data_IF_324197377472
#
_entry.id   IF_324197377472
#
_cell.length_a   1.000
_cell.length_b   1.000
_cell.length_c   1.000
_cell.angle_alpha   90.00
_cell.angle_beta   90.00
_cell.angle_gamma   90.00
#
_symmetry.space_group_name_H-M   'P 1'
#
loop_
_entity.id
_entity.type
_entity.pdbx_description
1 polymer ?
#
# COMPACT_ATOMS: atom_id res chain seq x y z
N UNK A 1 32.94 -18.59 7.51
CA UNK A 1 32.01 -19.54 7.23
C UNK A 1 30.56 -19.41 7.99
N UNK A 2 31.03 -19.31 9.55
CA UNK A 2 29.52 -19.31 10.52
C UNK A 2 29.11 -17.32 10.26
N UNK A 3 29.75 -16.41 9.46
CA UNK A 3 29.02 -15.29 9.82
C UNK A 3 28.07 -15.17 8.51
N UNK A 4 28.60 -15.49 7.48
CA UNK A 4 27.54 -15.29 5.89
C UNK A 4 26.60 -16.01 5.80
N UNK A 5 26.19 -17.03 6.85
CA UNK A 5 25.15 -17.89 6.68
C UNK A 5 24.39 -17.17 7.99
N UNK A 6 24.79 -15.76 8.67
CA UNK A 6 23.73 -15.17 9.74
C UNK A 6 23.80 -13.99 8.77
N UNK A 7 24.35 -13.39 7.94
CA UNK A 7 23.97 -12.49 6.95
C UNK A 7 22.72 -12.65 6.39
N UNK A 8 22.82 -14.42 5.81
CA UNK A 8 21.62 -14.09 4.79
C UNK A 8 20.09 -14.08 5.46
N UNK A 9 20.20 -14.56 6.67
CA UNK A 9 19.21 -15.14 7.37
C UNK A 9 18.54 -13.60 8.14
N UNK A 10 19.66 -12.54 8.28
CA UNK A 10 19.35 -11.46 9.39
C UNK A 10 19.47 -10.20 8.19
N UNK A 11 19.76 -10.43 6.99
CA UNK A 11 19.85 -9.13 5.95
C UNK A 11 18.76 -8.10 5.75
N UNK A 12 17.71 -8.19 6.36
CA UNK A 12 16.55 -7.51 6.15
C UNK A 12 16.72 -6.57 7.36
N UNK A 13 16.90 -7.10 8.55
CA UNK A 13 17.26 -6.24 9.76
C UNK A 13 18.31 -5.29 10.05
N UNK A 14 19.46 -5.62 9.01
CA UNK A 14 20.72 -5.25 8.95
C UNK A 14 20.28 -3.66 7.93
N UNK A 15 19.35 -3.52 7.08
CA UNK A 15 19.47 -2.50 6.12
C UNK A 15 18.23 -1.34 6.95
N UNK A 16 17.41 -2.07 7.94
CA UNK A 16 16.93 -1.03 8.68
C UNK A 16 17.19 -0.57 9.81
N UNK A 17 18.72 -1.37 10.45
CA UNK A 17 19.82 -0.56 11.76
C UNK A 17 20.20 0.39 10.78
N UNK A 18 21.08 -0.03 9.80
CA UNK A 18 22.09 1.09 8.85
C UNK A 18 21.13 2.51 8.38
N UNK A 19 19.44 2.07 7.85
CA UNK A 19 18.85 3.63 7.69
C UNK A 19 18.90 4.22 8.92
N UNK A 20 18.73 3.48 10.00
CA UNK A 20 18.18 4.17 11.34
C UNK A 20 19.54 5.38 11.95
N UNK A 21 20.40 4.27 12.03
CA UNK A 21 21.77 5.01 12.32
C UNK A 21 21.86 6.42 11.26
N UNK A 22 21.77 6.09 10.23
CA UNK A 22 22.12 7.43 8.84
C UNK A 22 21.28 8.31 9.39
N UNK A 23 19.57 8.04 9.64
CA UNK A 23 18.73 9.24 10.06
C UNK A 23 18.85 9.54 11.28
N UNK A 24 19.26 8.64 12.08
CA UNK A 24 19.93 9.67 13.59
C UNK A 24 20.76 10.80 13.49
N UNK A 25 21.78 9.97 12.57
CA UNK A 25 22.90 11.08 12.47
C UNK A 25 23.34 12.14 11.68
N UNK A 26 21.75 12.27 11.11
CA UNK A 26 21.79 13.82 10.34
C UNK A 26 22.34 13.57 8.73
N UNK A 27 22.35 12.09 8.68
CA UNK A 27 23.15 11.92 6.86
C UNK A 27 22.11 11.78 5.51
N UNK A 28 22.49 12.28 5.00
CA UNK A 28 22.00 11.84 3.50
C UNK A 28 22.78 10.71 3.02
N UNK A 29 21.61 9.85 2.03
CA UNK A 29 22.53 8.56 1.11
C UNK A 29 23.81 9.04 0.74
N UNK A 30 24.09 10.22 0.31
CA UNK A 30 25.38 10.58 -0.72
C UNK A 30 26.37 11.40 0.75
N UNK A 31 25.76 11.94 1.65
CA UNK A 31 26.53 12.12 3.12
C UNK A 31 27.16 11.01 2.97
N UNK A 32 26.65 10.23 3.75
CA UNK A 32 27.13 8.64 4.11
C UNK A 32 27.86 7.48 2.97
N UNK A 33 27.81 7.81 1.88
CA UNK A 33 28.75 7.36 0.81
C UNK A 33 29.77 7.84 0.41
N UNK A 34 29.80 9.46 0.68
CA UNK A 34 31.47 10.60 0.46
C UNK A 34 31.81 9.87 2.41
N UNK A 35 31.26 9.85 3.36
CA UNK A 35 32.26 9.24 4.67
C UNK A 35 32.70 7.74 4.48
N UNK A 36 31.72 6.95 3.63
CA UNK A 36 32.80 5.92 3.55
C UNK A 36 34.14 6.12 2.25
N UNK A 37 33.78 6.82 1.22
CA UNK A 37 34.80 7.46 0.73
C UNK A 37 36.05 7.79 1.12
N UNK A 38 36.09 8.79 1.86
CA UNK A 38 36.95 9.38 3.02
C UNK A 38 37.79 8.54 4.04
N UNK A 39 37.39 7.23 4.27
CA UNK A 39 37.56 6.14 5.37
C UNK A 39 38.21 5.13 4.33
N UNK A 40 38.07 4.74 3.23
CA UNK A 40 38.26 3.59 2.27
C UNK A 40 37.32 3.55 1.06
N UNK A 41 37.98 4.18 0.34
CA UNK A 41 37.67 4.32 -1.39
C UNK A 41 37.18 3.01 -2.37
N UNK A 42 38.01 2.23 -1.91
CA UNK A 42 38.05 0.73 -2.35
C UNK A 42 36.56 -0.07 -2.30
N UNK A 43 36.16 0.34 -0.56
CA UNK A 43 35.61 -0.55 -0.05
C UNK A 43 34.18 0.49 -0.52
N UNK A 44 33.68 1.69 -0.56
CA UNK A 44 33.14 2.73 -0.36
C UNK A 44 32.20 2.43 -1.30
N UNK A 45 30.56 2.27 -0.87
CA UNK A 45 29.47 1.98 -1.77
C UNK A 45 28.95 2.99 -2.26
N UNK A 46 28.04 2.87 -3.53
CA UNK A 46 27.60 4.02 -4.47
C UNK A 46 26.24 4.54 -3.67
N UNK A 47 25.58 5.62 -3.94
CA UNK A 47 24.18 5.63 -3.06
C UNK A 47 23.76 5.29 -3.70
N UNK A 48 23.41 4.46 -4.70
CA UNK A 48 22.71 3.50 -5.18
C UNK A 48 22.05 2.13 -4.59
N UNK A 49 23.66 2.09 -4.37
CA UNK A 49 24.14 0.62 -3.75
C UNK A 49 23.41 0.34 -2.02
N UNK A 50 23.89 1.98 -1.43
CA UNK A 50 23.54 2.40 -0.20
C UNK A 50 21.77 1.79 0.08
N UNK A 51 21.22 2.59 -1.00
CA UNK A 51 19.71 2.37 -1.00
C UNK A 51 19.11 1.27 -1.08
N UNK A 52 20.00 0.06 -1.63
CA UNK A 52 19.40 -1.33 -2.24
C UNK A 52 19.57 -2.03 -0.32
N UNK A 53 20.70 -1.67 0.36
CA UNK A 53 21.02 -2.19 1.07
C UNK A 53 20.12 -1.71 2.70
N UNK A 54 19.43 -0.59 2.03
CA UNK A 54 18.04 0.14 3.24
C UNK A 54 17.24 -0.38 3.61
N UNK A 55 16.89 -0.64 1.99
CA UNK A 55 15.27 -1.30 1.48
C UNK A 55 15.28 -2.92 1.52
N UNK A 56 16.99 -3.60 2.21
CA UNK A 56 16.97 -5.07 2.40
C UNK A 56 16.89 -5.86 0.93
N UNK A 57 17.33 -5.27 0.24
CA UNK A 57 17.60 -5.87 -1.92
C UNK A 57 18.94 -6.75 -1.84
N UNK A 58 19.56 -5.59 -0.98
CA UNK A 58 21.37 -6.52 -1.43
C UNK A 58 21.56 -6.43 -0.04
N UNK A 59 22.41 -7.71 0.54
CA UNK A 59 23.62 -7.88 1.27
C UNK A 59 24.38 -7.22 1.40
N UNK A 60 25.29 -6.18 2.52
CA UNK A 60 26.35 -5.74 2.19
C UNK A 60 27.87 -6.37 2.32
N UNK A 61 29.23 -6.61 1.78
CA UNK A 61 29.87 -7.43 2.36
C UNK A 61 30.58 -7.21 3.39
N UNK A 62 31.04 -7.97 4.46
CA UNK A 62 32.03 -7.93 5.91
C UNK A 62 32.62 -6.86 5.62
N UNK A 63 33.49 -6.66 4.92
CA UNK A 63 34.19 -5.65 4.64
C UNK A 63 33.58 -3.82 4.96
N UNK A 64 32.48 -3.70 4.00
CA UNK A 64 31.43 -2.55 3.96
C UNK A 64 30.60 -2.81 5.15
N UNK A 65 30.69 -3.64 5.75
CA UNK A 65 29.82 -3.41 7.35
C UNK A 65 31.14 -3.10 8.40
N UNK A 66 32.12 -3.48 8.35
CA UNK A 66 33.77 -3.04 8.92
C UNK A 66 33.45 -1.12 8.70
N UNK A 67 33.26 -0.86 7.70
CA UNK A 67 33.31 0.44 7.47
C UNK A 67 31.95 1.36 8.35
N UNK A 68 30.87 0.74 7.76
CA UNK A 68 29.67 0.76 8.86
C UNK A 68 29.76 1.08 10.65
N UNK A 69 30.55 0.07 10.93
CA UNK A 69 30.69 -0.23 12.10
C UNK A 69 31.84 1.17 12.85
N UNK A 70 32.98 0.93 11.84
CA UNK A 70 33.66 2.45 12.15
C UNK A 70 32.95 3.78 12.45
N UNK A 71 32.31 4.29 10.98
CA UNK A 71 31.26 5.58 10.94
C UNK A 71 30.72 5.30 12.05
N UNK A 72 29.86 4.19 12.41
CA UNK A 72 28.79 4.26 13.34
C UNK A 72 29.00 4.38 14.71
N UNK A 73 30.62 4.18 15.05
CA UNK A 73 30.82 3.73 16.65
C UNK A 73 30.39 2.28 17.05
N UNK A 74 29.87 1.31 16.14
CA UNK A 74 29.11 0.11 16.50
C UNK A 74 29.96 -1.19 16.50
N UNK A 75 29.95 -2.04 17.06
CA UNK A 75 30.75 -3.38 16.97
C UNK A 75 29.62 -3.72 15.68
N UNK A 76 30.82 -4.49 14.98
CA UNK A 76 30.26 -5.54 14.08
C UNK A 76 29.11 -6.61 13.99
N UNK A 77 28.80 -7.06 15.52
CA UNK A 77 27.88 -8.43 16.04
C UNK A 77 26.66 -7.34 16.32
N UNK A 78 26.76 -6.05 16.64
CA UNK A 78 25.72 -5.22 16.87
C UNK A 78 24.90 -5.09 15.65
N UNK A 79 24.97 -5.20 14.23
CA UNK A 79 24.39 -5.28 12.92
C UNK A 79 24.04 -6.51 12.75
N UNK A 80 24.74 -7.67 13.15
CA UNK A 80 24.61 -9.05 13.58
C UNK A 80 23.10 -9.32 14.48
N UNK A 81 22.62 -8.64 15.39
CA UNK A 81 22.25 -8.96 16.47
C UNK A 81 20.61 -9.14 15.89
N UNK A 82 19.75 -10.27 16.45
CA UNK A 82 18.35 -10.02 16.04
C UNK A 82 17.37 -8.86 16.98
N UNK A 83 18.58 -8.47 18.15
CA UNK A 83 18.01 -7.21 19.02
C UNK A 83 17.96 -6.10 17.85
N UNK A 84 17.17 -5.55 17.73
CA UNK A 84 16.77 -4.11 17.47
C UNK A 84 17.19 -3.11 18.43
N UNK A 85 18.14 -3.31 19.54
CA UNK A 85 18.44 -2.34 20.90
C UNK A 85 18.13 -1.10 20.33
N UNK A 86 16.59 -0.52 20.60
CA UNK A 86 16.75 0.79 21.28
C UNK A 86 17.66 0.90 22.60
N UNK A 87 18.24 1.92 21.84
CA UNK A 87 18.94 2.45 23.44
C UNK A 87 18.09 3.13 24.06
N UNK A 88 17.10 2.72 24.98
CA UNK A 88 16.14 3.08 26.02
C UNK A 88 16.91 3.01 26.89
N UNK A 89 17.36 4.87 27.11
CA UNK A 89 18.07 4.84 28.64
C UNK A 89 17.43 4.27 29.66
N UNK A 90 18.85 3.39 30.35
CA UNK A 90 17.93 2.77 31.66
C UNK A 90 17.07 3.21 32.42
N UNK A 91 16.19 2.36 32.78
CA UNK A 91 15.08 2.60 33.75
C UNK A 91 15.20 1.22 33.71
N UNK A 92 15.97 0.87 35.63
CA UNK A 92 15.80 -0.34 35.91
C UNK A 92 14.19 -0.29 36.22
N UNK A 93 12.91 -1.24 35.88
CA UNK A 93 13.04 -2.25 36.97
C UNK A 93 12.44 -3.51 35.50
N UNK A 94 12.16 -4.85 36.95
CA UNK A 94 12.11 -6.52 36.34
C UNK A 94 10.40 -6.52 36.02
N UNK A 95 10.40 -7.09 34.55
CA UNK A 95 9.29 -7.62 34.10
C UNK A 95 10.18 -8.81 33.15
N UNK A 96 10.15 -9.93 34.49
CA UNK A 96 10.23 -11.54 33.58
C UNK A 96 9.21 -11.92 32.63
N UNK A 97 8.92 -12.01 31.50
CA UNK A 97 8.27 -12.85 30.72
C UNK A 97 7.23 -12.14 29.51
N UNK A 98 7.20 -10.92 29.17
CA UNK A 98 6.45 -10.59 28.55
C UNK A 98 7.37 -10.29 27.07
N UNK A 99 6.96 -11.13 25.69
CA UNK A 99 7.95 -10.60 24.48
C UNK A 99 8.06 -9.05 24.01
N UNK A 100 9.05 -8.68 24.09
CA UNK A 100 8.97 -7.47 23.70
C UNK A 100 8.38 -6.69 22.45
N UNK A 101 7.49 -6.35 22.61
CA UNK A 101 6.74 -6.04 21.59
C UNK A 101 7.51 -4.72 20.58
N UNK A 102 8.12 -5.64 19.31
CA UNK A 102 8.64 -4.95 18.58
C UNK A 102 7.52 -3.96 17.56
N UNK A 103 7.36 -2.44 17.53
CA UNK A 103 6.60 -2.04 17.00
C UNK A 103 7.21 -1.82 15.03
N UNK A 104 8.16 -2.91 14.96
CA UNK A 104 9.06 -2.42 13.21
C UNK A 104 7.91 -3.00 12.45
N UNK A 105 8.01 -2.36 11.21
CA UNK A 105 6.89 -2.47 10.12
C UNK A 105 6.70 -4.09 9.83
N UNK A 106 7.96 -4.89 9.83
CA UNK A 106 7.77 -5.85 9.24
C UNK A 106 7.58 -6.93 9.78
N UNK A 107 7.20 -6.61 11.24
CA UNK A 107 6.72 -7.51 12.72
C UNK A 107 4.79 -7.36 12.10
N UNK A 108 5.17 -6.08 12.65
CA UNK A 108 3.70 -5.72 12.60
C UNK A 108 2.41 -6.24 11.41
N UNK A 109 3.59 -5.95 10.22
CA UNK A 109 2.69 -6.96 8.90
C UNK A 109 3.01 -8.24 8.81
N UNK A 110 3.77 -8.75 9.54
CA UNK A 110 3.93 -10.47 9.24
C UNK A 110 2.27 -11.32 8.94
N UNK A 111 2.23 -12.06 7.89
CA UNK A 111 1.05 -12.70 7.78
C UNK A 111 0.48 -13.19 8.84
N UNK A 112 1.17 -13.90 9.77
CA UNK A 112 0.51 -14.67 11.19
C UNK A 112 -0.04 -13.67 12.02
N UNK A 113 0.38 -12.39 12.02
CA UNK A 113 0.14 -11.28 13.36
C UNK A 113 -1.18 -10.65 12.16
N UNK A 114 -0.98 -10.28 10.91
CA UNK A 114 -2.13 -10.26 10.17
C UNK A 114 -3.54 -10.83 10.42
N UNK A 115 -3.23 -12.02 10.15
CA UNK A 115 -4.36 -13.11 9.87
C UNK A 115 -4.92 -13.30 11.69
N UNK A 116 -4.43 -12.76 12.39
CA UNK A 116 -4.73 -12.91 13.93
C UNK A 116 -5.54 -11.36 14.14
N UNK A 117 -4.83 -10.48 14.15
CA UNK A 117 -5.17 -9.31 15.03
C UNK A 117 -6.24 -8.72 14.06
N UNK A 118 -6.44 -8.83 12.71
CA UNK A 118 -7.38 -8.09 11.62
C UNK A 118 -8.96 -8.48 12.38
N UNK A 119 -9.00 -9.71 12.28
CA UNK A 119 -10.61 -9.98 12.83
C UNK A 119 -10.79 -9.37 14.18
N UNK A 120 -9.34 -9.14 14.84
CA UNK A 120 -10.22 -8.94 16.49
C UNK A 120 -10.05 -7.43 16.45
N UNK A 121 -9.09 -6.41 15.55
CA UNK A 121 -9.64 -5.10 15.25
C UNK A 121 -10.89 -4.90 14.28
N UNK A 122 -11.02 -5.57 13.59
CA UNK A 122 -12.85 -5.46 12.96
C UNK A 122 -14.18 -5.71 14.12
N UNK A 123 -13.50 -6.74 14.67
CA UNK A 123 -14.13 -6.93 15.76
C UNK A 123 -14.46 -5.28 16.88
N UNK A 124 -13.46 -5.08 17.32
CA UNK A 124 -12.98 -4.02 18.35
C UNK A 124 -13.71 -2.07 17.91
N UNK A 125 -13.45 -2.50 16.15
CA UNK A 125 -14.26 -1.15 15.94
C UNK A 125 -15.35 -1.52 15.33
N UNK A 126 -16.05 -2.22 15.54
CA UNK A 126 -17.28 -3.13 15.08
C UNK A 126 -17.64 -2.73 13.38
N UNK A 127 -16.53 -3.18 12.72
CA UNK A 127 -16.83 -2.92 11.31
C UNK A 127 -17.12 -4.83 10.62
N UNK A 128 -18.19 -4.45 9.80
CA UNK A 128 -18.56 -6.00 9.24
C UNK A 128 -17.50 -6.09 8.00
N UNK A 129 -17.51 -7.39 8.16
CA UNK A 129 -16.52 -7.84 7.00
C UNK A 129 -16.71 -7.81 5.16
N UNK A 130 -18.02 -7.50 5.29
CA UNK A 130 -18.48 -6.83 3.87
C UNK A 130 -18.08 -5.19 4.15
N UNK A 131 -18.16 -4.29 4.91
CA UNK A 131 -17.04 -2.96 4.99
C UNK A 131 -15.61 -3.22 5.01
N UNK A 132 -14.79 -4.04 5.21
CA UNK A 132 -13.83 -4.46 5.37
C UNK A 132 -13.36 -4.94 3.66
N UNK A 133 -14.03 -5.71 3.36
CA UNK A 133 -14.11 -6.05 1.85
C UNK A 133 -14.33 -5.19 0.82
N UNK A 134 -14.85 -4.09 1.14
CA UNK A 134 -15.32 -2.81 0.01
C UNK A 134 -14.00 -1.63 0.27
N UNK A 135 -13.39 -2.06 1.60
CA UNK A 135 -12.09 -1.06 1.72
C UNK A 135 -11.09 -1.68 1.06
N UNK A 136 -10.92 -2.90 1.19
CA UNK A 136 -9.81 -3.54 0.31
C UNK A 136 -9.65 -3.45 -0.93
N UNK A 137 -10.92 -3.83 -1.48
CA UNK A 137 -11.39 -3.84 -3.35
C UNK A 137 -10.91 -2.60 -3.63
N UNK A 138 -11.40 -1.75 -2.80
CA UNK A 138 -10.89 0.19 -3.44
C UNK A 138 -9.40 0.55 -2.66
N UNK A 139 -8.68 0.12 -1.80
CA UNK A 139 -7.42 0.15 -1.71
C UNK A 139 -5.98 -0.60 -2.74
N UNK A 140 -6.70 -1.58 -3.08
CA UNK A 140 -6.47 -2.53 -4.08
C UNK A 140 -6.71 -1.52 -5.50
N UNK A 141 -8.02 -1.15 -6.03
CA UNK A 141 -7.88 -0.71 -7.28
C UNK A 141 -7.35 0.68 -7.23
N UNK A 142 -7.11 1.38 -6.14
CA UNK A 142 -6.28 2.30 -6.25
C UNK A 142 -4.79 2.38 -6.30
N UNK A 143 -4.47 1.49 -5.69
CA UNK A 143 -3.02 0.59 -6.12
C UNK A 143 -2.58 0.34 -7.33
N UNK A 144 -3.51 0.02 -8.13
CA UNK A 144 -3.82 -0.14 -9.54
C UNK A 144 -4.28 1.14 -10.43
N UNK A 145 -4.74 2.10 -10.14
CA UNK A 145 -4.62 3.69 -10.65
C UNK A 145 -6.15 3.27 -10.74
N UNK A 146 -6.97 2.45 -10.58
CA UNK A 146 -8.27 2.30 -11.42
C UNK A 146 -8.11 1.43 -12.94
N UNK A 147 -6.99 1.65 -13.37
CA UNK A 147 -6.47 1.31 -14.74
C UNK A 147 -7.20 -0.37 -15.38
N UNK A 148 -8.11 -0.32 -16.10
CA UNK A 148 -8.01 -1.38 -17.22
C UNK A 148 -8.05 -1.28 -18.61
N UNK A 149 -7.28 -1.76 -18.64
CA UNK A 149 -6.41 -1.85 -20.57
C UNK A 149 -7.25 -2.16 -21.36
N UNK A 150 -8.17 -3.36 -21.16
CA UNK A 150 -9.11 -3.66 -22.18
C UNK A 150 -10.24 -2.59 -22.66
N UNK A 151 -10.93 -2.42 -21.39
CA UNK A 151 -12.09 -1.35 -20.95
C UNK A 151 -11.86 -0.11 -21.84
N UNK A 152 -10.08 0.40 -21.45
CA UNK A 152 -10.01 1.67 -22.08
C UNK A 152 -10.26 1.69 -23.58
N UNK A 153 -9.27 0.69 -23.60
CA UNK A 153 -9.00 -0.11 -25.03
C UNK A 153 -10.17 0.08 -25.62
N UNK A 154 -11.40 -0.27 -25.31
CA UNK A 154 -12.74 -0.69 -26.11
C UNK A 154 -13.44 0.99 -26.27
N UNK A 155 -13.25 1.44 -25.00
CA UNK A 155 -13.68 2.85 -24.97
C UNK A 155 -12.96 3.94 -25.48
N UNK A 156 -12.12 3.94 -26.00
CA UNK A 156 -10.93 4.31 -26.88
C UNK A 156 -11.29 4.02 -28.49
N UNK A 157 -11.31 2.85 -28.95
CA UNK A 157 -12.23 2.56 -30.36
C UNK A 157 -13.39 2.94 -30.29
N UNK A 158 -14.31 2.59 -29.65
CA UNK A 158 -15.61 3.29 -29.53
C UNK A 158 -15.89 4.62 -29.36
N UNK A 159 -15.35 5.65 -28.43
CA UNK A 159 -15.99 7.22 -28.49
C UNK A 159 -14.39 8.16 -29.02
N UNK A 160 -13.44 7.06 -29.71
CA UNK A 160 -12.60 7.75 -30.38
C UNK A 160 -11.83 9.00 -29.65
N UNK A 161 -11.30 9.00 -28.30
CA UNK A 161 -10.77 9.91 -27.75
C UNK A 161 -11.85 11.75 -27.38
N UNK A 162 -13.16 11.55 -27.92
CA UNK A 162 -14.18 12.39 -27.72
C UNK A 162 -14.70 12.73 -26.22
N UNK A 163 -13.67 14.21 -25.80
CA UNK A 163 -14.09 14.50 -24.97
C UNK A 163 -14.55 15.91 -24.57
N UNK A 164 -15.83 16.34 -23.94
CA UNK A 164 -16.36 15.48 -23.21
C UNK A 164 -17.70 15.39 -24.39
N UNK A 165 -18.51 14.41 -23.56
CA UNK A 165 -19.23 13.95 -24.65
C UNK A 165 -21.20 14.56 -24.23
N UNK A 166 -21.79 14.68 -24.88
CA UNK A 166 -22.89 14.84 -25.13
C UNK A 166 -23.88 13.84 -24.84
N UNK A 167 -25.05 14.42 -24.32
CA UNK A 167 -26.29 13.22 -23.87
C UNK A 167 -26.54 12.56 -25.00
N UNK A 168 -26.32 13.66 -25.90
CA UNK A 168 -26.99 12.88 -27.93
C UNK A 168 -25.98 12.03 -28.23
N UNK A 169 -24.51 12.58 -28.18
CA UNK A 169 -23.23 11.72 -28.22
C UNK A 169 -23.24 10.44 -27.60
N UNK A 170 -24.01 9.95 -26.35
CA UNK A 170 -24.07 9.03 -25.42
C UNK A 170 -25.12 8.48 -26.51
N UNK A 171 -25.93 8.73 -26.27
CA UNK A 171 -27.16 8.00 -27.14
C UNK A 171 -26.88 7.82 -28.60
N UNK A 172 -26.13 8.17 -29.13
CA UNK A 172 -25.91 7.54 -30.52
C UNK A 172 -25.27 6.33 -30.47
N UNK A 173 -24.08 6.85 -29.46
CA UNK A 173 -23.00 5.42 -29.08
C UNK A 173 -23.98 3.97 -29.04
N UNK A 174 -24.90 4.30 -27.82
CA UNK A 174 -25.84 3.00 -27.44
C UNK A 174 -25.98 2.64 -28.79
N UNK A 175 -27.18 3.30 -29.80
CA UNK A 175 -27.77 2.87 -31.20
C UNK A 175 -26.42 2.15 -32.04
N UNK A 176 -24.92 2.86 -31.81
CA UNK A 176 -24.10 2.31 -32.73
C UNK A 176 -23.46 0.74 -32.18
N UNK A 177 -23.67 0.70 -31.12
CA UNK A 177 -23.49 -0.76 -30.15
C UNK A 177 -24.80 -1.53 -30.39
N UNK A 178 -26.00 -1.11 -30.48
CA UNK A 178 -26.86 -2.14 -30.66
C UNK A 178 -27.69 -2.02 -29.26
N UNK A 179 -27.09 -1.29 -28.16
CA UNK A 179 -27.89 -0.84 -27.25
C UNK A 179 -29.26 -0.58 -27.10
N UNK A 180 -30.30 -0.71 -26.72
CA UNK A 180 -31.59 0.06 -26.70
C UNK A 180 -31.99 0.74 -25.16
N UNK A 181 -32.80 2.07 -25.33
CA UNK A 181 -32.93 2.55 -24.13
C UNK A 181 -34.37 2.10 -24.04
N UNK A 182 -34.83 2.09 -22.50
CA UNK A 182 -36.13 1.98 -21.98
C UNK A 182 -36.51 2.54 -21.00
N UNK A 183 -37.25 3.03 -20.56
CA UNK A 183 -37.96 4.35 -19.49
C UNK A 183 -38.94 3.16 -18.19
N UNK A 184 -38.36 3.42 -17.44
CA UNK A 184 -39.30 3.11 -15.97
C UNK A 184 -39.76 4.41 -15.16
N UNK A 185 -40.92 4.33 -14.27
CA UNK A 185 -41.02 4.80 -13.32
C UNK A 185 -41.00 4.14 -12.05
N UNK A 186 -40.01 4.52 -11.13
CA UNK A 186 -40.41 4.42 -9.86
C UNK A 186 -39.76 5.49 -8.87
N UNK A 187 -40.81 5.73 -7.99
CA UNK A 187 -40.14 7.33 -6.85
C UNK A 187 -38.73 6.49 -5.84
N UNK A 188 -38.31 7.53 -5.27
CA UNK A 188 -37.00 7.07 -4.12
C UNK A 188 -38.05 6.72 -3.48
N UNK A 189 -37.28 5.51 -3.02
CA UNK A 189 -37.17 4.71 -1.34
C UNK A 189 -36.59 4.87 -0.45
N UNK A 190 -36.96 4.46 0.84
CA UNK A 190 -35.91 4.82 1.83
C UNK A 190 -35.04 3.55 1.77
N UNK A 191 -34.07 3.34 2.13
CA UNK A 191 -33.11 2.21 2.37
C UNK A 191 -32.42 2.71 3.65
N UNK A 192 -31.81 1.59 4.24
CA UNK A 192 -30.72 1.69 5.27
C UNK A 192 -29.10 0.97 4.51
N UNK A 193 -28.25 2.54 4.58
CA UNK A 193 -26.86 2.42 4.38
C UNK A 193 -26.07 1.20 5.54
N UNK A 194 -25.07 1.02 4.59
CA UNK A 194 -23.85 0.51 6.15
C UNK A 194 -24.21 0.51 7.35
N UNK A 195 -24.38 1.85 7.63
CA UNK A 195 -23.96 2.68 9.14
C UNK A 195 -25.24 2.23 9.36
N UNK A 196 -26.58 1.70 9.06
CA UNK A 196 -27.70 1.85 9.68
C UNK A 196 -28.93 3.32 9.78
N UNK A 197 -28.05 3.98 8.92
CA UNK A 197 -28.91 5.45 8.62
C UNK A 197 -29.41 5.28 7.50
N UNK A 198 -31.01 5.54 7.35
CA UNK A 198 -31.95 6.01 6.42
C UNK A 198 -31.21 6.70 5.31
N UNK A 199 -31.23 6.22 4.54
CA UNK A 199 -30.95 7.05 2.70
C UNK A 199 -31.94 7.09 2.01
N UNK A 200 -32.08 7.90 1.49
CA UNK A 200 -33.37 7.89 0.41
C UNK A 200 -32.57 7.73 -1.54
N UNK A 201 -32.73 6.65 -0.95
CA UNK A 201 -32.32 5.96 -2.48
C UNK A 201 -33.34 5.98 -3.90
N UNK A 202 -32.75 6.44 -4.97
CA UNK A 202 -33.28 6.28 -6.17
C UNK A 202 -32.81 5.41 -7.38
N UNK A 203 -33.76 4.68 -7.29
CA UNK A 203 -32.76 3.47 -8.61
C UNK A 203 -33.23 3.88 -10.06
N UNK A 204 -31.84 4.20 -10.11
CA UNK A 204 -31.53 4.78 -11.31
C UNK A 204 -31.53 4.01 -12.73
N UNK A 205 -30.85 3.03 -12.80
CA UNK A 205 -30.61 2.36 -14.16
C UNK A 205 -30.33 0.86 -13.89
N UNK A 206 -30.67 0.04 -14.53
CA UNK A 206 -30.13 -1.36 -14.48
C UNK A 206 -30.27 -1.69 -15.68
N UNK A 207 -29.30 -2.94 -16.45
CA UNK A 207 -28.79 -3.25 -17.94
C UNK A 207 -30.21 -4.57 -17.29
N UNK A 208 -30.93 -5.01 -18.67
CA UNK A 208 -31.67 -6.15 -18.79
C UNK A 208 -31.03 -6.47 -20.24
N UNK A 209 -30.09 -7.60 -20.41
CA UNK A 209 -29.71 -8.52 -20.81
C UNK A 209 -30.94 -9.31 -22.36
N UNK A 210 -30.57 -9.30 -23.47
CA UNK A 210 -29.25 -8.82 -24.17
C UNK A 210 -28.63 -7.51 -24.25
N UNK A 211 -29.40 -6.69 -24.68
CA UNK A 211 -28.85 -5.54 -24.92
C UNK A 211 -29.83 -4.43 -24.46
N UNK A 212 -30.33 -4.44 -23.27
CA UNK A 212 -31.56 -3.08 -23.16
C UNK A 212 -30.77 -2.18 -21.73
N UNK A 213 -30.80 -1.12 -21.79
CA UNK A 213 -30.34 0.12 -20.51
C UNK A 213 -31.82 0.59 -20.00
N UNK A 214 -32.44 -0.22 -19.01
CA UNK A 214 -33.49 0.53 -18.44
C UNK A 214 -33.04 1.54 -17.53
N UNK A 215 -33.85 3.05 -17.80
CA UNK A 215 -33.17 4.09 -17.13
C UNK A 215 -34.72 4.82 -16.31
N UNK A 216 -33.99 5.54 -14.90
CA UNK A 216 -35.72 6.20 -14.59
C UNK A 216 -36.12 7.38 -15.22
N UNK A 217 -37.14 7.47 -14.96
CA UNK A 217 -37.81 8.67 -15.90
C UNK A 217 -37.25 10.05 -15.40
N UNK A 218 -37.08 9.88 -14.18
CA UNK A 218 -36.82 11.14 -13.30
C UNK A 218 -35.24 11.69 -13.66
N UNK A 219 -34.15 10.75 -14.55
CA UNK A 219 -33.54 11.08 -15.36
C UNK A 219 -33.24 12.08 -16.34
N UNK A 220 -34.56 12.10 -17.14
CA UNK A 220 -34.49 13.08 -18.44
C UNK A 220 -35.13 14.15 -18.10
N UNK A 221 -35.15 14.61 -16.75
CA UNK A 221 -35.65 15.66 -16.03
C UNK A 221 -34.36 16.64 -15.29
N UNK A 222 -33.62 15.86 -14.89
CA UNK A 222 -32.23 16.40 -14.10
C UNK A 222 -30.97 14.86 -14.18
N UNK A 223 -30.71 15.37 -15.73
CA UNK A 223 -29.78 14.26 -16.21
C UNK A 223 -28.13 13.97 -15.29
N UNK A 224 -27.73 14.87 -14.83
CA UNK A 224 -26.65 15.35 -13.32
C UNK A 224 -26.96 14.46 -11.97
N UNK A 225 -28.41 14.32 -11.50
CA UNK A 225 -28.08 13.31 -9.86
C UNK A 225 -28.01 12.46 -10.38
#
# INVERSE_FOLDING_TARGET
MKIQSILNRNAHFLGSKIRGLRKQSGLTLEDLSVRCIQIDAHTAPSVSYLSLIETGKRVPSEELLKLFAEIFQKDINWFLDDNLSHEVVKNDDKMEGLPIFSLEPKFLFSDNLLQTSIPELLSQTGTTGRQFAHVLIRSYQEKHQNQFPDIERSAEEIGLKRFPLSIRDILDLYKKVGLKVKYFDRPPFVTENDSGHEIRTLFRSFFEPPNTVVLNRQLEHDPRR
#
